data_IF_252956162923
#
_entry.id   IF_252956162923
#
_cell.length_a   1.000
_cell.length_b   1.000
_cell.length_c   1.000
_cell.angle_alpha   90.00
_cell.angle_beta   90.00
_cell.angle_gamma   90.00
#
_symmetry.space_group_name_H-M   'P 1'
#
loop_
_entity.id
_entity.type
_entity.pdbx_description
1 polymer ?
#
# COMPACT_ATOMS: atom_id res chain seq x y z
N UNK A 1 -27.36 -19.35 -61.38
CA UNK A 1 -27.94 -20.27 -61.30
C UNK A 1 -26.88 -21.31 -61.09
N UNK A 2 -26.58 -21.86 -59.51
CA UNK A 2 -26.97 -23.66 -59.64
C UNK A 2 -25.54 -24.19 -59.94
N UNK A 3 -24.82 -25.13 -59.69
CA UNK A 3 -25.90 -25.73 -58.18
C UNK A 3 -24.23 -26.47 -58.12
N UNK A 4 -24.21 -26.61 -56.64
CA UNK A 4 -23.03 -27.65 -55.53
C UNK A 4 -22.85 -29.09 -55.93
N UNK A 5 -21.80 -29.52 -55.24
CA UNK A 5 -21.70 -30.55 -54.99
C UNK A 5 -20.68 -31.52 -53.98
N UNK A 6 -20.71 -31.79 -52.27
CA UNK A 6 -20.22 -32.09 -51.38
C UNK A 6 -18.78 -33.20 -51.06
N UNK A 7 -18.09 -32.97 -50.44
CA UNK A 7 -17.40 -34.59 -49.92
C UNK A 7 -16.10 -35.05 -50.64
N UNK A 8 -15.02 -35.29 -49.64
CA UNK A 8 -14.59 -36.67 -49.08
C UNK A 8 -13.77 -36.58 -48.09
N UNK A 9 -13.37 -37.08 -47.31
CA UNK A 9 -12.32 -37.13 -45.88
C UNK A 9 -11.49 -38.56 -45.54
N UNK A 10 -11.13 -38.10 -44.67
CA UNK A 10 -10.32 -39.18 -44.19
C UNK A 10 -9.21 -40.20 -45.00
N UNK A 11 -7.75 -39.79 -43.90
CA UNK A 11 -6.49 -40.84 -44.17
C UNK A 11 -5.99 -40.66 -42.67
N UNK A 12 -6.34 -42.26 -42.19
CA UNK A 12 -5.74 -42.31 -40.88
C UNK A 12 -4.37 -43.61 -41.29
N UNK A 13 -3.36 -43.47 -40.93
CA UNK A 13 -1.91 -44.29 -40.64
C UNK A 13 -1.92 -45.03 -39.44
N UNK A 14 -2.07 -46.26 -39.54
CA UNK A 14 -2.08 -47.22 -39.21
C UNK A 14 -0.26 -47.64 -38.39
N UNK A 15 0.33 -48.16 -37.57
CA UNK A 15 1.72 -49.00 -37.57
C UNK A 15 1.44 -50.45 -36.68
N UNK A 16 1.13 -51.01 -36.47
CA UNK A 16 1.42 -51.94 -35.55
C UNK A 16 2.88 -53.20 -35.47
N UNK A 17 2.92 -53.17 -34.11
CA UNK A 17 3.97 -54.10 -33.43
C UNK A 17 2.93 -54.99 -32.18
N UNK A 18 3.35 -56.49 -32.76
CA UNK A 18 2.69 -58.00 -31.26
C UNK A 18 3.56 -57.48 -30.08
N UNK A 19 2.83 -58.29 -29.37
CA UNK A 19 2.83 -59.43 -28.60
C UNK A 19 2.03 -59.81 -27.61
N UNK A 20 2.06 -60.89 -27.50
CA UNK A 20 1.59 -61.92 -25.86
C UNK A 20 0.44 -61.12 -25.01
N UNK A 21 -0.78 -61.98 -25.25
CA UNK A 21 -2.22 -61.90 -24.03
C UNK A 21 -1.13 -63.32 -22.98
N UNK A 22 -1.37 -62.35 -21.56
CA UNK A 22 -1.69 -63.99 -20.70
C UNK A 22 -2.78 -62.95 -19.45
N UNK A 23 -3.57 -62.96 -19.35
CA UNK A 23 -4.58 -62.64 -18.03
C UNK A 23 -4.01 -62.52 -16.91
N UNK A 24 -4.56 -61.32 -16.00
CA UNK A 24 -4.45 -61.07 -14.86
C UNK A 24 -5.61 -59.70 -14.67
N UNK A 25 -6.46 -60.23 -13.90
CA UNK A 25 -7.49 -59.00 -13.91
C UNK A 25 -7.66 -58.48 -12.27
N UNK A 26 -6.84 -57.57 -12.30
CA UNK A 26 -7.17 -56.75 -11.27
C UNK A 26 -7.64 -55.27 -11.39
N UNK A 27 -8.99 -55.13 -10.15
CA UNK A 27 -9.90 -53.86 -10.74
C UNK A 27 -9.31 -52.64 -10.01
N UNK A 28 -8.68 -52.01 -10.66
CA UNK A 28 -8.26 -50.99 -10.02
C UNK A 28 -8.97 -49.41 -10.52
N UNK A 29 -9.60 -48.96 -9.35
CA UNK A 29 -10.77 -47.85 -9.70
C UNK A 29 -9.76 -46.37 -10.28
N UNK A 30 -10.45 -46.01 -11.02
CA UNK A 30 -9.87 -45.22 -11.70
C UNK A 30 -9.88 -43.47 -10.64
N UNK A 31 -8.90 -43.15 -9.99
CA UNK A 31 -8.80 -41.88 -10.17
C UNK A 31 -7.64 -41.30 -11.21
N UNK A 32 -8.81 -39.65 -11.54
CA UNK A 32 -8.36 -38.90 -12.38
C UNK A 32 -7.21 -37.93 -11.52
N UNK A 33 -5.91 -37.90 -11.48
CA UNK A 33 -5.13 -36.84 -11.35
C UNK A 33 -4.90 -36.01 -11.98
N UNK A 34 -6.28 -35.04 -12.33
CA UNK A 34 -5.87 -33.80 -12.88
C UNK A 34 -4.46 -33.17 -12.44
N UNK A 35 -3.28 -32.72 -13.39
CA UNK A 35 -2.14 -32.57 -13.19
C UNK A 35 -2.32 -30.67 -13.41
N UNK A 36 -2.83 -29.84 -12.24
CA UNK A 36 -2.46 -28.70 -12.34
C UNK A 36 -1.52 -27.79 -13.04
N UNK A 37 -1.11 -27.83 -13.99
CA UNK A 37 0.13 -26.92 -14.14
C UNK A 37 0.00 -25.54 -14.67
N UNK A 38 0.40 -25.33 -12.88
CA UNK A 38 0.37 -23.72 -12.73
C UNK A 38 1.86 -23.63 -12.42
N UNK A 39 2.33 -22.77 -14.02
CA UNK A 39 3.29 -21.95 -14.11
C UNK A 39 2.92 -20.77 -13.58
N UNK A 40 2.82 -20.93 -12.69
CA UNK A 40 3.18 -18.82 -12.04
C UNK A 40 4.29 -18.33 -12.77
N UNK A 41 4.88 -18.15 -13.58
CA UNK A 41 5.86 -17.25 -13.81
C UNK A 41 6.02 -15.76 -13.27
N UNK A 42 6.89 -16.29 -11.95
CA UNK A 42 7.06 -15.22 -11.39
C UNK A 42 8.12 -14.41 -11.66
N UNK A 43 8.04 -13.07 -12.93
CA UNK A 43 8.31 -12.27 -13.02
C UNK A 43 8.75 -11.47 -11.98
N UNK A 44 10.01 -11.42 -11.89
CA UNK A 44 10.60 -10.45 -10.58
C UNK A 44 11.19 -9.17 -11.25
N UNK A 45 10.19 -8.46 -11.77
CA UNK A 45 10.42 -6.92 -11.74
C UNK A 45 10.84 -6.39 -10.79
N UNK A 46 12.11 -5.85 -10.77
CA UNK A 46 12.95 -5.49 -9.77
C UNK A 46 11.91 -4.23 -8.69
N UNK A 47 12.35 -4.42 -7.60
CA UNK A 47 12.04 -2.83 -6.71
C UNK A 47 10.71 -2.70 -6.26
N UNK A 48 9.35 -3.52 -6.58
CA UNK A 48 8.08 -3.36 -5.98
C UNK A 48 8.54 -3.55 -4.38
N UNK A 49 8.58 -2.10 -3.98
CA UNK A 49 8.26 -3.03 -2.12
C UNK A 49 6.74 -3.39 -2.54
N UNK A 50 6.62 -4.82 -1.71
CA UNK A 50 5.67 -5.40 -1.44
C UNK A 50 4.60 -4.33 -0.20
N UNK A 51 3.55 -4.17 -1.04
CA UNK A 51 2.25 -3.20 0.17
C UNK A 51 1.53 -3.57 -0.10
N UNK A 52 0.43 -3.56 1.02
CA UNK A 52 -1.46 -4.34 1.03
C UNK A 52 -1.77 -3.05 1.29
N UNK A 53 -2.99 -2.48 0.64
CA UNK A 53 -3.75 -1.53 1.13
C UNK A 53 -4.53 -1.77 2.50
N UNK A 54 -4.22 -3.23 3.03
CA UNK A 54 -5.15 -3.02 4.14
C UNK A 54 -4.23 -2.09 5.37
N UNK A 55 -5.47 -1.90 6.07
CA UNK A 55 -5.39 -0.60 7.44
C UNK A 55 -4.75 -1.38 8.67
N UNK A 56 -3.95 -0.74 9.26
CA UNK A 56 -3.33 -1.73 10.87
C UNK A 56 -4.34 -1.04 11.47
N UNK A 57 -4.83 -2.21 12.49
CA UNK A 57 -5.90 -1.88 13.90
C UNK A 57 -5.73 -1.04 14.53
N UNK A 58 -7.10 -0.32 14.56
CA UNK A 58 -7.15 1.21 14.83
C UNK A 58 -7.10 1.32 16.30
N UNK A 59 -7.74 0.22 17.11
CA UNK A 59 -7.46 -0.26 18.88
C UNK A 59 -5.96 -0.13 18.60
N UNK A 60 -5.18 -0.55 18.04
CA UNK A 60 -3.74 -0.58 18.63
C UNK A 60 -2.95 0.42 18.14
N UNK A 61 -3.33 1.27 16.80
CA UNK A 61 -2.91 2.81 16.14
C UNK A 61 -3.02 3.59 17.36
N UNK A 62 -4.40 3.62 17.74
CA UNK A 62 -4.22 4.81 18.87
C UNK A 62 -3.29 5.44 19.63
N UNK A 63 -2.56 4.27 20.49
CA UNK A 63 -1.78 4.24 21.48
C UNK A 63 -0.31 4.30 21.14
N UNK A 64 -0.11 4.68 19.82
CA UNK A 64 1.48 4.82 19.07
C UNK A 64 2.12 5.78 19.20
N UNK A 65 3.12 6.37 19.15
CA UNK A 65 4.01 6.81 19.38
C UNK A 65 5.05 7.14 18.76
N UNK A 66 5.56 8.43 17.94
CA UNK A 66 6.11 8.94 16.60
C UNK A 66 6.15 10.34 16.04
N UNK A 67 6.64 10.61 14.87
CA UNK A 67 6.83 11.95 14.18
C UNK A 67 7.54 11.89 13.34
N UNK A 68 7.54 12.72 12.62
CA UNK A 68 8.55 13.26 11.83
C UNK A 68 10.26 12.60 11.86
N UNK A 69 10.87 12.76 11.06
CA UNK A 69 12.36 12.27 11.09
C UNK A 69 13.35 13.06 9.47
N UNK A 70 13.86 14.19 10.25
CA UNK A 70 14.62 14.61 9.12
C UNK A 70 16.08 14.34 9.02
N UNK A 71 16.40 13.79 7.80
CA UNK A 71 18.24 13.83 7.69
C UNK A 71 18.64 14.94 7.80
N UNK A 72 19.96 15.58 8.37
CA UNK A 72 20.56 16.64 8.20
C UNK A 72 21.79 16.14 8.92
N UNK A 73 23.17 16.18 8.02
CA UNK A 73 24.71 16.46 8.51
C UNK A 73 25.24 17.89 8.94
N UNK A 74 25.35 17.93 9.81
CA UNK A 74 26.07 18.98 10.96
C UNK A 74 27.57 18.85 11.20
N UNK A 75 27.96 19.77 10.16
CA UNK A 75 29.53 20.16 10.72
C UNK A 75 30.07 21.67 11.02
N UNK A 76 30.43 21.25 12.22
CA UNK A 76 31.64 22.47 12.72
C UNK A 76 32.95 22.66 11.86
N UNK A 77 33.43 24.25 11.79
CA UNK A 77 34.15 24.39 11.13
C UNK A 77 35.11 25.07 12.16
N UNK A 78 36.45 25.30 11.50
CA UNK A 78 37.57 25.11 12.70
C UNK A 78 37.38 26.80 13.46
N UNK A 79 36.24 27.45 12.91
CA UNK A 79 35.94 28.94 13.74
C UNK A 79 34.61 28.93 14.55
N UNK A 80 34.04 27.29 14.96
CA UNK A 80 33.22 27.73 15.76
C UNK A 80 32.00 27.84 15.22
N UNK A 81 31.88 27.65 13.64
CA UNK A 81 30.24 27.91 12.80
C UNK A 81 30.06 26.64 12.52
N UNK A 82 28.72 26.46 12.21
CA UNK A 82 27.92 25.45 11.99
C UNK A 82 27.80 25.36 10.29
N UNK A 83 27.98 24.31 9.73
CA UNK A 83 27.30 23.68 8.28
C UNK A 83 26.51 23.15 8.25
N UNK A 84 25.25 23.46 7.63
CA UNK A 84 24.19 21.63 7.48
C UNK A 84 23.79 21.90 6.43
N UNK A 85 23.59 20.45 5.77
CA UNK A 85 23.10 20.05 4.97
C UNK A 85 22.16 18.93 4.99
N UNK A 86 21.22 19.52 4.41
CA UNK A 86 19.57 18.81 4.36
C UNK A 86 19.83 17.60 3.12
N UNK A 87 19.97 16.37 3.77
CA UNK A 87 20.08 15.07 3.15
C UNK A 87 18.63 14.76 2.87
N UNK A 88 17.70 14.70 3.96
CA UNK A 88 15.98 14.53 2.75
C UNK A 88 15.42 15.74 2.94
N UNK A 89 14.67 16.05 2.03
CA UNK A 89 14.18 17.19 1.38
C UNK A 89 12.56 16.95 1.82
N UNK A 90 12.26 15.57 2.51
CA UNK A 90 10.99 15.72 2.92
C UNK A 90 11.29 14.55 4.12
N UNK A 91 10.10 14.84 5.48
CA UNK A 91 10.28 14.25 6.48
C UNK A 91 10.15 12.84 5.94
N UNK A 92 10.64 11.38 6.96
CA UNK A 92 10.40 9.98 7.18
C UNK A 92 9.56 10.30 8.37
N UNK A 93 8.12 9.35 8.77
CA UNK A 93 7.93 9.41 9.49
C UNK A 93 8.50 7.91 9.93
N UNK A 94 8.30 8.15 11.74
CA UNK A 94 8.89 6.34 12.72
C UNK A 94 7.82 6.95 13.58
N UNK A 95 7.51 5.27 13.61
CA UNK A 95 6.46 5.01 15.26
C UNK A 95 6.70 3.84 15.76
N UNK A 96 6.63 3.85 17.00
CA UNK A 96 6.59 2.84 18.07
C UNK A 96 4.94 2.78 18.54
N UNK A 97 4.80 1.35 18.25
CA UNK A 97 3.06 1.02 18.43
C UNK A 97 3.05 -0.22 20.05
N UNK A 98 4.02 -0.27 20.48
CA UNK A 98 4.19 -1.15 22.05
C UNK A 98 3.30 -0.92 22.85
N UNK A 99 2.66 0.50 23.17
CA UNK A 99 1.93 0.58 24.13
C UNK A 99 1.00 0.88 23.62
N UNK A 100 -0.12 0.64 21.93
CA UNK A 100 -0.94 0.45 21.96
C UNK A 100 -1.53 -1.02 22.51
N UNK A 101 -0.29 -2.25 22.49
CA UNK A 101 -1.13 -3.53 23.03
C UNK A 101 -1.71 -3.54 24.71
N UNK A 102 -2.83 -3.67 24.59
CA UNK A 102 -3.16 -3.53 26.21
C UNK A 102 -3.88 -5.11 26.29
N UNK A 103 -4.67 -6.05 25.77
CA UNK A 103 -5.45 -7.01 26.07
C UNK A 103 -4.56 -8.08 24.67
N UNK A 104 -5.08 -9.15 25.44
CA UNK A 104 -4.78 -10.79 24.81
C UNK A 104 -5.18 -10.99 23.50
N UNK A 105 -6.61 -10.01 23.14
CA UNK A 105 -7.06 -10.25 21.43
C UNK A 105 -6.32 -9.19 20.68
N UNK A 106 -5.57 -8.27 21.43
CA UNK A 106 -5.01 -7.31 20.63
C UNK A 106 -3.55 -7.85 20.41
N UNK A 107 -2.61 -8.54 21.38
CA UNK A 107 -2.00 -9.07 20.47
C UNK A 107 -1.94 -10.40 19.59
N UNK A 108 -3.06 -11.11 19.74
CA UNK A 108 -3.00 -11.95 18.72
C UNK A 108 -3.14 -11.41 17.33
N UNK A 109 -4.20 -10.10 17.38
CA UNK A 109 -4.66 -9.74 16.14
C UNK A 109 -2.86 -8.99 15.38
N UNK A 110 -2.03 -8.27 16.40
CA UNK A 110 -0.92 -7.88 15.94
C UNK A 110 -0.14 -9.24 15.49
N UNK A 111 0.03 -10.09 16.46
CA UNK A 111 1.07 -11.43 15.76
C UNK A 111 0.17 -11.50 14.65
N UNK A 112 -1.32 -11.79 14.13
CA UNK A 112 -1.36 -12.61 13.54
C UNK A 112 -1.24 -11.44 11.62
N UNK A 113 -1.27 -9.79 12.15
CA UNK A 113 -1.17 -9.12 11.01
C UNK A 113 0.72 -8.88 11.17
N UNK A 114 1.54 -9.04 12.06
CA UNK A 114 2.34 -9.25 11.75
C UNK A 114 3.37 -10.53 10.63
N UNK A 115 2.40 -11.83 11.14
CA UNK A 115 3.08 -12.76 10.32
C UNK A 115 2.08 -12.28 8.75
N UNK A 116 1.23 -12.02 8.42
CA UNK A 116 0.91 -11.74 7.28
C UNK A 116 1.90 -10.79 6.55
N UNK A 117 2.37 -9.87 7.33
CA UNK A 117 3.30 -8.36 6.74
C UNK A 117 4.92 -9.15 6.52
N UNK A 118 5.06 -10.40 6.90
CA UNK A 118 6.52 -11.32 6.87
C UNK A 118 7.74 -9.64 7.74
N UNK A 119 7.20 -9.44 8.88
CA UNK A 119 8.38 -8.31 9.27
C UNK A 119 8.26 -7.39 8.61
N UNK A 120 9.57 -7.29 8.36
CA UNK A 120 10.25 -5.85 7.11
C UNK A 120 9.29 -5.79 5.82
N UNK A 121 9.28 -7.12 5.01
CA UNK A 121 8.90 -7.46 4.05
C UNK A 121 7.62 -7.05 3.33
N UNK A 122 6.56 -6.51 4.03
CA UNK A 122 5.43 -5.59 3.34
C UNK A 122 4.62 -4.79 4.10
N UNK A 123 4.84 -3.55 3.03
CA UNK A 123 3.90 -2.38 4.04
C UNK A 123 2.23 -2.66 3.84
N UNK A 124 2.08 -1.41 4.79
CA UNK A 124 0.89 -1.67 5.01
C UNK A 124 0.21 -0.07 5.35
N UNK A 125 -1.40 0.36 5.57
CA UNK A 125 -1.65 2.04 5.68
C UNK A 125 -1.71 1.67 6.96
N UNK A 126 -1.39 2.26 7.64
CA UNK A 126 -1.49 2.90 9.26
C UNK A 126 -2.09 4.39 9.21
N UNK A 127 -2.87 4.64 10.37
CA UNK A 127 -3.65 5.62 10.68
C UNK A 127 -2.72 6.62 11.82
N UNK A 128 -2.42 7.43 11.59
CA UNK A 128 -1.03 8.55 12.42
C UNK A 128 -2.61 9.86 13.02
N UNK A 129 -2.73 9.13 14.48
CA UNK A 129 -3.64 9.67 15.08
C UNK A 129 -3.50 10.93 15.10
N UNK A 130 -2.07 11.94 14.99
CA UNK A 130 -1.82 13.34 15.49
C UNK A 130 -1.66 14.14 14.30
N UNK A 131 -1.70 13.35 12.76
CA UNK A 131 -1.80 14.13 11.97
C UNK A 131 -2.73 13.42 10.52
N UNK A 132 -3.59 12.65 10.85
CA UNK A 132 -4.78 11.86 9.73
C UNK A 132 -5.64 13.62 9.11
N UNK A 133 -5.75 14.03 9.56
CA UNK A 133 -6.62 14.92 9.17
C UNK A 133 -5.99 16.32 8.07
N UNK A 134 -6.28 16.31 6.90
CA UNK A 134 -6.14 17.05 5.81
C UNK A 134 -7.70 18.01 5.57
N UNK A 135 -7.87 19.84 5.84
CA UNK A 135 -9.21 20.22 5.95
C UNK A 135 -8.49 21.10 4.51
N UNK A 136 -9.50 21.19 3.70
CA UNK A 136 -9.39 22.94 2.53
C UNK A 136 -7.49 23.16 2.40
N UNK A 137 -7.30 22.22 2.15
CA UNK A 137 -5.89 22.29 1.29
C UNK A 137 -6.13 22.64 0.00
N UNK A 138 -5.07 23.89 -0.48
CA UNK A 138 -5.19 23.88 -1.70
C UNK A 138 -4.06 23.21 -2.76
N UNK A 139 -4.71 22.41 -3.43
CA UNK A 139 -4.36 21.53 -4.65
C UNK A 139 -3.93 21.81 -5.80
N UNK A 140 -4.28 22.97 -6.17
CA UNK A 140 -3.80 23.73 -7.28
C UNK A 140 -4.81 24.48 -8.17
N UNK A 141 -4.67 25.09 -9.29
CA UNK A 141 -5.51 25.86 -10.00
C UNK A 141 -6.52 25.52 -11.13
N UNK A 142 -7.46 25.65 -11.36
CA UNK A 142 -7.98 25.24 -12.77
C UNK A 142 -7.29 25.90 -14.06
N UNK A 143 -7.30 25.30 -15.21
CA UNK A 143 -6.59 26.08 -16.45
C UNK A 143 -7.27 25.35 -18.15
N UNK A 144 -8.43 24.78 -17.54
CA UNK A 144 -9.41 24.46 -18.31
C UNK A 144 -8.39 23.46 -19.05
N UNK A 145 -7.40 22.80 -18.43
CA UNK A 145 -6.77 21.67 -19.81
C UNK A 145 -6.23 20.70 -18.95
N UNK A 146 -5.39 20.77 -17.71
CA UNK A 146 -5.14 19.83 -16.47
C UNK A 146 -6.40 18.70 -15.94
N UNK A 147 -6.87 17.84 -15.40
CA UNK A 147 -8.22 17.28 -14.72
C UNK A 147 -7.57 16.49 -13.57
N UNK A 148 -6.46 16.02 -14.06
CA UNK A 148 -5.61 15.77 -12.50
C UNK A 148 -4.80 16.12 -11.22
N UNK A 149 -4.92 16.16 -10.47
CA UNK A 149 -4.41 16.63 -9.28
C UNK A 149 -4.00 16.05 -8.35
N UNK A 150 -2.93 15.97 -7.48
CA UNK A 150 -2.03 15.17 -6.63
C UNK A 150 -2.53 16.01 -5.27
N UNK A 151 -3.43 15.35 -4.12
CA UNK A 151 -3.58 15.29 -2.53
C UNK A 151 -2.48 16.09 -2.09
N UNK A 152 -2.19 17.14 -1.44
CA UNK A 152 -1.66 17.18 -0.63
C UNK A 152 -1.98 17.94 0.60
N UNK A 153 -0.84 17.92 1.98
CA UNK A 153 -1.03 18.68 2.81
C UNK A 153 0.58 19.52 3.21
N UNK A 154 -0.03 21.03 2.96
CA UNK A 154 0.91 21.67 3.42
C UNK A 154 1.11 22.43 4.86
N UNK A 155 2.14 21.94 5.54
CA UNK A 155 2.22 22.84 6.63
C UNK A 155 3.04 24.11 7.38
N UNK A 156 2.38 25.13 7.78
CA UNK A 156 2.68 26.50 7.02
C UNK A 156 3.38 26.49 8.73
N UNK A 157 3.99 27.33 8.79
CA UNK A 157 5.21 27.95 10.09
C UNK A 157 5.39 29.24 9.79
N UNK A 158 4.57 30.57 10.29
CA UNK A 158 4.92 31.91 9.47
C UNK A 158 4.83 31.86 8.24
N UNK A 159 6.25 32.32 7.75
CA UNK A 159 6.48 32.38 6.09
C UNK A 159 7.01 30.83 5.25
N UNK A 160 7.09 29.94 6.06
CA UNK A 160 7.90 28.87 5.69
C UNK A 160 6.78 28.07 5.58
N UNK A 161 6.75 27.06 3.76
CA UNK A 161 5.64 26.02 3.76
C UNK A 161 6.33 24.62 3.65
N UNK A 162 5.68 23.81 4.15
CA UNK A 162 6.58 22.01 3.65
C UNK A 162 5.29 21.78 3.15
N UNK A 163 5.24 21.24 1.90
CA UNK A 163 4.37 20.05 1.00
C UNK A 163 4.30 19.03 1.34
N UNK A 164 3.58 18.07 2.35
CA UNK A 164 3.72 16.66 1.68
C UNK A 164 3.15 16.38 0.89
N UNK A 165 2.96 15.47 -0.51
CA UNK A 165 2.29 14.10 -0.94
C UNK A 165 1.44 14.07 -0.57
N UNK A 166 0.35 13.46 -0.24
CA UNK A 166 -0.65 12.35 0.11
C UNK A 166 -0.68 11.20 -0.94
N UNK A 167 -0.17 9.91 -0.61
CA UNK A 167 -0.72 8.55 -1.25
C UNK A 167 -1.82 8.21 -1.29
N UNK A 168 -2.05 7.71 0.32
CA UNK A 168 -3.07 6.78 0.77
C UNK A 168 -4.13 7.80 1.66
N UNK A 169 -5.42 8.62 0.78
CA UNK A 169 -6.13 8.95 1.21
C UNK A 169 -7.15 8.22 1.93
N UNK A 170 -8.21 8.10 2.41
CA UNK A 170 -9.33 7.11 3.46
C UNK A 170 -10.32 7.63 2.14
N UNK A 171 -11.48 6.49 2.49
CA UNK A 171 -12.26 6.30 1.23
C UNK A 171 -13.42 6.42 1.53
N UNK A 172 -13.60 7.30 1.01
CA UNK A 172 -15.34 8.08 1.32
C UNK A 172 -15.03 9.37 2.26
N UNK A 173 -14.01 9.61 2.36
CA UNK A 173 -13.20 11.08 3.38
C UNK A 173 -13.24 12.32 2.43
N UNK A 174 -12.89 11.68 1.20
CA UNK A 174 -12.56 12.91 0.29
C UNK A 174 -13.45 13.89 0.29
N UNK A 175 -13.07 15.01 0.11
CA UNK A 175 -14.12 16.07 -0.46
C UNK A 175 -13.22 17.47 -1.45
N UNK A 176 -14.13 17.50 -2.67
CA UNK A 176 -13.16 18.42 -3.24
C UNK A 176 -14.25 19.57 -3.20
N UNK A 177 -13.71 20.62 -3.38
CA UNK A 177 -13.47 22.11 -4.13
C UNK A 177 -13.43 23.04 -5.05
N UNK A 178 -14.72 23.28 -5.38
CA UNK A 178 -14.34 24.78 -6.85
C UNK A 178 -14.45 25.80 -6.12
N UNK A 179 -13.56 26.74 -6.21
CA UNK A 179 -13.80 28.46 -5.40
C UNK A 179 -14.87 28.04 -4.34
N UNK A 180 -14.74 27.00 -3.37
CA UNK A 180 -15.00 27.39 -2.20
C UNK A 180 -16.49 26.60 -2.12
N UNK A 181 -16.89 26.00 -3.52
CA UNK A 181 -18.28 25.21 -3.61
C UNK A 181 -18.15 23.50 -3.84
N UNK A 182 -18.66 22.87 -2.94
CA UNK A 182 -18.19 21.21 -3.03
C UNK A 182 -18.83 21.06 -4.25
N UNK A 183 -17.95 20.08 -4.79
CA UNK A 183 -17.35 19.47 -6.28
C UNK A 183 -18.24 18.09 -6.49
N UNK A 184 -18.72 17.50 -7.07
CA UNK A 184 -18.59 15.50 -7.49
C UNK A 184 -18.35 15.09 -8.38
N UNK A 185 -18.40 15.66 -9.31
CA UNK A 185 -17.64 15.00 -10.75
C UNK A 185 -16.38 14.61 -10.56
N UNK A 186 -15.83 13.79 -10.11
CA UNK A 186 -14.20 13.45 -10.19
C UNK A 186 -14.31 11.89 -9.27
N UNK A 187 -12.74 11.24 -9.56
CA UNK A 187 -12.23 10.02 -9.50
C UNK A 187 -11.17 9.92 -8.36
N UNK A 188 -10.98 9.42 -7.54
CA UNK A 188 -10.02 9.46 -6.46
C UNK A 188 -9.05 8.03 -6.28
N UNK A 189 -8.24 8.37 -6.92
CA UNK A 189 -7.10 7.09 -7.03
C UNK A 189 -6.68 6.90 -5.34
N UNK A 190 -7.39 6.04 -4.83
CA UNK A 190 -7.09 5.72 -3.19
C UNK A 190 -5.41 5.15 -2.83
N UNK A 191 -4.83 4.82 -4.19
CA UNK A 191 -3.86 4.20 -3.85
C UNK A 191 -2.18 5.42 -4.22
N UNK A 192 -2.55 6.32 -5.14
CA UNK A 192 -1.90 6.81 -5.51
C UNK A 192 -2.31 8.58 -4.95
N UNK A 193 -3.60 8.90 -4.12
CA UNK A 193 -4.04 9.66 -3.97
C UNK A 193 -4.13 11.23 -4.86
N UNK A 194 -4.32 10.53 -6.02
CA UNK A 194 -4.53 11.20 -7.21
C UNK A 194 -5.97 11.71 -7.61
N UNK A 195 -6.59 13.08 -7.47
CA UNK A 195 -7.84 13.37 -7.97
C UNK A 195 -7.84 13.64 -9.75
N UNK A 196 -8.96 13.12 -10.31
CA UNK A 196 -8.84 13.26 -11.48
C UNK A 196 -10.73 13.31 -11.56
N UNK A 197 -10.80 14.96 -12.83
CA UNK A 197 -11.66 15.83 -12.86
C UNK A 197 -12.41 14.64 -14.01
N UNK A 198 -13.65 14.52 -13.80
CA UNK A 198 -13.95 14.08 -15.54
C UNK A 198 -14.57 15.21 -16.61
N UNK A 199 -14.29 16.92 -16.13
CA UNK A 199 -14.09 17.68 -16.49
C UNK A 199 -13.02 19.26 -16.34
N UNK A 200 -11.93 19.24 -17.10
CA UNK A 200 -10.99 20.44 -16.91
C UNK A 200 -11.67 21.30 -15.57
N UNK A 201 -11.03 21.74 -14.14
CA UNK A 201 -11.07 23.13 -13.71
C UNK A 201 -11.45 23.91 -14.75
N UNK A 202 -12.01 25.04 -14.15
CA UNK A 202 -12.14 26.59 -15.06
C UNK A 202 -11.07 27.13 -15.25
N UNK A 203 -10.22 28.13 -16.13
CA UNK A 203 -9.44 28.74 -15.73
C UNK A 203 -9.59 29.26 -14.18
N UNK A 204 -8.08 29.52 -13.19
CA UNK A 204 -8.35 30.45 -12.21
C UNK A 204 -9.17 29.88 -11.55
N UNK A 205 -10.09 28.98 -11.18
CA UNK A 205 -10.43 28.23 -9.95
C UNK A 205 -9.63 27.63 -9.35
N UNK A 206 -9.75 27.87 -7.79
CA UNK A 206 -9.16 27.37 -6.75
C UNK A 206 -9.47 26.10 -6.54
N UNK A 207 -8.68 25.18 -6.57
CA UNK A 207 -9.22 23.74 -5.93
C UNK A 207 -8.67 23.20 -4.83
N UNK A 208 -9.63 22.99 -3.95
CA UNK A 208 -9.61 22.81 -2.58
C UNK A 208 -9.78 21.20 -1.97
N UNK A 209 -9.25 20.44 -1.16
CA UNK A 209 -9.54 19.20 -0.67
C UNK A 209 -9.63 19.00 0.99
N UNK A 210 -10.41 18.68 1.17
CA UNK A 210 -10.69 18.08 2.66
C UNK A 210 -10.70 16.51 2.77
N UNK A 211 -9.77 16.11 3.33
CA UNK A 211 -10.10 14.71 3.63
C UNK A 211 -9.41 13.67 4.43
N UNK A 212 -9.04 12.55 5.63
CA UNK A 212 -8.39 12.01 5.98
C UNK A 212 -7.28 11.20 5.10
N UNK A 213 -6.52 10.85 5.84
CA UNK A 213 -5.05 9.95 5.34
C UNK A 213 -4.20 8.67 5.90
N UNK A 214 -3.62 8.15 5.99
CA UNK A 214 -3.45 6.82 6.18
C UNK A 214 -1.58 7.52 5.97
N UNK A 215 -0.86 7.05 6.58
CA UNK A 215 0.67 6.79 5.94
C UNK A 215 0.98 5.25 5.87
N UNK A 216 2.15 5.31 4.78
CA UNK A 216 2.30 4.12 4.18
C UNK A 216 3.45 3.92 5.00
N UNK A 217 3.64 2.73 5.73
CA UNK A 217 4.76 2.13 6.62
C UNK A 217 4.54 0.43 6.88
N UNK A 218 5.94 0.16 7.00
CA UNK A 218 6.20 -1.09 7.20
C UNK A 218 6.71 -1.58 8.72
N UNK A 219 6.68 -2.86 9.50
CA UNK A 219 7.53 -3.22 10.18
C UNK A 219 8.75 -2.51 10.36
N UNK A 220 9.55 -2.24 11.48
CA UNK A 220 11.28 -2.44 11.02
C UNK A 220 11.84 -3.06 12.08
N UNK A 221 11.22 -3.91 12.44
CA UNK A 221 11.58 -5.29 12.89
C UNK A 221 11.05 -6.68 12.05
N UNK A 222 12.29 -7.49 11.88
CA UNK A 222 11.74 -8.93 11.70
C UNK A 222 11.57 -10.04 12.78
N UNK A 223 11.75 -9.61 13.81
CA UNK A 223 11.82 -10.47 15.08
C UNK A 223 10.55 -9.35 16.66
N UNK A 224 9.68 -9.93 16.62
CA UNK A 224 8.66 -9.54 17.59
C UNK A 224 8.89 -10.18 18.86
N UNK A 225 9.91 -9.14 19.59
CA UNK A 225 10.02 -9.46 20.94
C UNK A 225 9.05 -9.31 21.76
N UNK A 226 7.91 -10.41 21.81
CA UNK A 226 7.13 -10.41 23.34
C UNK A 226 7.83 -11.12 24.30
N UNK A 227 7.50 -10.62 25.68
CA UNK A 227 7.77 -10.99 27.02
C UNK A 227 6.56 -11.13 27.65
N UNK A 228 6.18 -12.11 28.01
CA UNK A 228 5.24 -12.76 29.38
C UNK A 228 6.21 -13.26 30.41
N UNK A 229 5.59 -11.21 31.74
CA UNK A 229 6.22 -10.87 32.21
C UNK A 229 5.38 -11.95 33.75
N UNK A 230 4.25 -12.01 33.31
CA UNK A 230 2.99 -12.56 34.33
C UNK A 230 2.13 -13.73 34.10
N UNK A 231 1.34 -14.33 34.42
CA UNK A 231 -0.30 -15.04 33.95
C UNK A 231 -0.86 -14.06 33.48
N UNK A 232 -1.05 -13.97 32.28
CA UNK A 232 -1.99 -12.69 31.65
C UNK A 232 -1.08 -11.21 31.72
N UNK A 233 -0.14 -11.19 31.88
CA UNK A 233 0.56 -9.86 31.36
C UNK A 233 1.72 -10.01 30.68
N UNK A 234 1.64 -9.16 29.25
CA UNK A 234 2.40 -9.44 28.10
C UNK A 234 3.28 -7.79 28.70
N UNK A 235 4.41 -8.00 28.27
CA UNK A 235 5.37 -6.69 27.94
C UNK A 235 5.75 -6.10 26.44
N UNK A 236 6.02 -5.08 26.14
CA UNK A 236 6.83 -5.08 24.95
C UNK A 236 7.04 -3.49 24.95
N UNK A 237 8.32 -3.06 24.86
CA UNK A 237 9.24 -2.30 24.98
C UNK A 237 9.12 -1.42 23.33
N UNK A 238 9.31 -2.24 22.45
CA UNK A 238 9.61 -1.72 21.18
C UNK A 238 9.00 -1.97 20.11
N UNK A 239 8.36 -1.73 19.33
CA UNK A 239 7.50 -2.03 17.98
C UNK A 239 7.50 -1.17 16.83
N UNK A 240 8.81 -0.85 16.08
CA UNK A 240 8.75 0.35 15.27
C UNK A 240 7.92 0.12 14.18
N UNK A 241 7.70 1.16 13.43
CA UNK A 241 7.24 1.38 12.43
C UNK A 241 8.09 2.20 11.76
N UNK A 242 7.93 2.00 10.23
CA UNK A 242 8.98 3.02 9.60
C UNK A 242 8.17 3.46 8.23
N UNK A 243 8.12 4.98 7.92
CA UNK A 243 7.04 4.98 6.60
C UNK A 243 8.26 4.47 5.19
N UNK A 244 7.04 3.93 4.63
CA UNK A 244 7.70 3.62 3.15
C UNK A 244 7.37 4.75 2.23
N UNK A 245 8.70 5.11 1.49
CA UNK A 245 8.59 6.04 0.55
C UNK A 245 8.44 5.06 -0.88
N UNK A 246 7.72 5.97 -1.61
CA UNK A 246 7.34 5.64 -3.46
C UNK A 246 7.92 6.77 -3.96
#
# INVERSE_FOLDING_TARGET
MNLSIVTVGVTAVNSVVSSTFHSVIYYVKRFQITTFSSTKLFTFTGGHMSFTEIRFPENISYGSTGGPEFSTDVVTTHNGCEQRNINWSHARTRYNIAYGVRSNEQLLELITFFHARKGKAIGFRFKDWSDFIAINQEIGIGDNKKTTFQLIKTYVSGEDKHIRMIKKPVHGTVKIYLNGKEESEYSVNYSTGEITFMKPPVKDAIITASFEFDVPVRFDTDYLNASIDDYGSNSWNNIPLEEVKF
#
